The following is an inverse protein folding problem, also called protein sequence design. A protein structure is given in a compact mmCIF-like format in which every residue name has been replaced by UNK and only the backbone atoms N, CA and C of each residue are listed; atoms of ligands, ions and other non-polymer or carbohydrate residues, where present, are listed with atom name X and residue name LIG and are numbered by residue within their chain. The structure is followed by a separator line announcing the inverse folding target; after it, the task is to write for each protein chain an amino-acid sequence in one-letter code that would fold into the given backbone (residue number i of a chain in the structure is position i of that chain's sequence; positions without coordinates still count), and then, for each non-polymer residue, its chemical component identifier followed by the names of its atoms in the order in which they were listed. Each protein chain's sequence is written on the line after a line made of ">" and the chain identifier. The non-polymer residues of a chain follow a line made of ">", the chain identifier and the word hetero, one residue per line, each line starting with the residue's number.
data_IF_452621258303
#
_entry.id   IF_452621258303
#
_cell.length_a   1.000
_cell.length_b   1.000
_cell.length_c   1.000
_cell.angle_alpha   90.00
_cell.angle_beta   90.00
_cell.angle_gamma   90.00
#
_symmetry.space_group_name_H-M   'P 1'
#
loop_
_entity.id
_entity.type
_entity.pdbx_description
1 polymer ?
#
# COMPACT_ATOMS: atom_id res chain seq x y z
N UNK A 1 -2.76 -73.62 -12.44
CA UNK A 1 -2.75 -72.96 -11.82
C UNK A 1 -1.59 -71.31 -11.20
N UNK A 2 -0.88 -71.18 -11.91
CA UNK A 2 0.21 -70.27 -12.29
C UNK A 2 -0.06 -68.89 -12.74
N UNK A 3 -1.14 -68.43 -13.24
CA UNK A 3 -2.12 -67.54 -13.91
C UNK A 3 -2.57 -66.21 -13.18
N UNK A 4 -2.90 -66.71 -11.88
CA UNK A 4 -3.88 -65.78 -11.06
C UNK A 4 -2.50 -64.53 -10.21
N UNK A 5 -1.46 -65.46 -10.01
CA UNK A 5 -0.32 -64.25 -9.30
C UNK A 5 -0.04 -63.28 -10.36
N UNK A 6 0.37 -63.75 -11.46
CA UNK A 6 0.78 -62.26 -12.36
C UNK A 6 -0.59 -61.20 -12.73
N UNK A 7 -2.01 -61.71 -12.71
CA UNK A 7 -3.03 -61.04 -12.79
C UNK A 7 -3.54 -59.88 -11.08
N UNK A 8 -2.63 -60.92 -10.14
CA UNK A 8 -3.10 -59.81 -9.07
C UNK A 8 -2.10 -58.70 -8.84
N UNK A 9 -0.82 -58.83 -9.53
CA UNK A 9 0.31 -58.31 -9.55
C UNK A 9 0.22 -56.88 -9.92
N UNK A 10 -0.60 -56.99 -11.82
CA UNK A 10 -1.19 -55.69 -12.36
C UNK A 10 -2.59 -55.25 -11.89
N UNK A 11 -3.22 -55.67 -11.33
CA UNK A 11 -4.05 -54.93 -10.38
C UNK A 11 -4.21 -53.96 -9.63
N UNK A 12 -2.81 -54.88 -8.57
CA UNK A 12 -2.47 -54.05 -7.10
C UNK A 12 -1.50 -52.80 -7.67
N UNK A 13 -0.56 -52.57 -9.06
CA UNK A 13 0.10 -51.84 -9.48
C UNK A 13 -0.83 -50.95 -10.48
N UNK A 14 -2.23 -51.01 -10.61
CA UNK A 14 -3.41 -50.21 -11.18
C UNK A 14 -3.75 -49.70 -10.35
N UNK A 15 -4.08 -50.19 -9.33
CA UNK A 15 -4.57 -49.45 -7.57
C UNK A 15 -3.63 -48.67 -7.34
N UNK A 16 -2.36 -49.10 -6.79
CA UNK A 16 -1.46 -47.98 -6.38
C UNK A 16 -1.50 -46.56 -7.07
N UNK A 17 -0.69 -47.18 -8.40
CA UNK A 17 -0.88 -45.55 -9.31
C UNK A 17 -2.56 -44.93 -9.36
N UNK A 18 -3.56 -45.62 -9.47
CA UNK A 18 -4.68 -44.70 -9.20
C UNK A 18 -4.66 -43.86 -8.00
N UNK A 19 -4.46 -44.12 -6.49
CA UNK A 19 -4.25 -43.63 -5.55
C UNK A 19 -3.39 -42.96 -5.55
N UNK A 20 -1.86 -42.65 -5.74
CA UNK A 20 -0.69 -42.19 -6.29
C UNK A 20 -1.63 -40.71 -7.21
N UNK A 21 -2.20 -40.84 -8.40
CA UNK A 21 -2.95 -39.77 -8.73
C UNK A 21 -3.86 -39.05 -8.13
N UNK A 22 -4.59 -39.31 -7.43
CA UNK A 22 -5.87 -38.81 -6.63
C UNK A 22 -5.17 -37.88 -5.59
N UNK A 23 -3.86 -38.37 -4.85
CA UNK A 23 -3.00 -37.98 -4.12
C UNK A 23 -2.20 -36.61 -4.96
N UNK A 24 -1.81 -36.81 -6.08
CA UNK A 24 -1.32 -35.99 -7.06
C UNK A 24 -2.49 -34.74 -7.22
N UNK A 25 -3.49 -34.92 -7.71
CA UNK A 25 -4.35 -34.08 -7.94
C UNK A 25 -4.44 -32.88 -6.68
N UNK A 26 -5.08 -33.33 -5.53
CA UNK A 26 -4.88 -32.88 -4.64
C UNK A 26 -3.90 -31.56 -4.10
N UNK A 27 -2.67 -32.51 -4.07
CA UNK A 27 -1.62 -32.02 -3.29
C UNK A 27 -1.85 -30.72 -4.78
N UNK A 28 -1.42 -30.97 -5.91
CA UNK A 28 -1.62 -29.64 -6.87
C UNK A 28 -2.87 -28.31 -6.60
N UNK A 29 -3.54 -29.04 -6.15
CA UNK A 29 -4.79 -28.08 -6.38
C UNK A 29 -4.91 -26.93 -5.01
N UNK A 30 -4.39 -27.90 -3.80
CA UNK A 30 -3.56 -27.22 -2.46
C UNK A 30 -2.36 -26.29 -2.67
N UNK A 31 -1.70 -26.41 -4.01
CA UNK A 31 -0.25 -26.04 -4.15
C UNK A 31 -0.57 -24.86 -4.93
N UNK A 32 -2.15 -24.81 -5.71
CA UNK A 32 -2.09 -23.89 -6.77
C UNK A 32 -3.19 -22.76 -5.85
N UNK A 33 -4.17 -23.45 -4.71
CA UNK A 33 -4.74 -22.04 -4.03
C UNK A 33 -4.07 -21.54 -3.09
N UNK A 34 -2.68 -22.08 -2.26
CA UNK A 34 -1.55 -21.26 -1.48
C UNK A 34 -1.04 -20.53 -2.17
N UNK A 35 -0.29 -20.79 -3.65
CA UNK A 35 0.03 -20.15 -4.54
C UNK A 35 -0.63 -18.72 -4.81
N UNK A 36 -1.67 -18.74 -4.94
CA UNK A 36 -2.54 -18.00 -5.06
C UNK A 36 -3.31 -16.91 -4.17
N UNK A 37 -2.98 -17.52 -3.07
CA UNK A 37 -3.33 -17.04 -1.94
C UNK A 37 -1.79 -16.21 -1.29
N UNK A 38 -1.05 -16.95 -1.26
CA UNK A 38 0.46 -15.87 -1.11
C UNK A 38 0.74 -14.52 -2.48
N UNK A 39 0.44 -14.80 -3.58
CA UNK A 39 0.18 -14.04 -4.66
C UNK A 39 -0.80 -12.70 -4.49
N UNK A 40 -1.69 -13.26 -4.06
CA UNK A 40 -2.44 -11.74 -3.51
C UNK A 40 -2.16 -11.26 -2.30
N UNK A 41 -2.03 -11.94 -1.39
CA UNK A 41 -1.50 -11.29 0.24
C UNK A 41 -0.14 -10.32 -0.24
N UNK A 42 0.64 -10.54 -0.95
CA UNK A 42 1.50 -9.98 -1.62
C UNK A 42 1.61 -8.54 -1.86
N UNK A 43 0.36 -8.51 -2.31
CA UNK A 43 -0.48 -7.36 -3.35
C UNK A 43 -1.22 -6.39 -2.73
N UNK A 44 -1.95 -7.22 -1.60
CA UNK A 44 -3.24 -6.57 -1.17
C UNK A 44 -2.42 -5.79 0.37
N UNK A 45 -1.07 -5.95 1.15
CA UNK A 45 -0.64 -5.36 1.70
C UNK A 45 -0.22 -4.34 1.87
N UNK A 46 0.57 -3.91 0.74
CA UNK A 46 1.68 -2.98 0.17
C UNK A 46 -0.28 -1.62 0.20
N UNK A 47 -1.18 -2.28 -0.44
CA UNK A 47 -1.91 -1.42 -1.21
C UNK A 47 -3.06 -1.04 0.18
N UNK A 48 -3.05 -1.17 1.09
CA UNK A 48 -3.92 -1.25 1.92
C UNK A 48 -3.20 -0.21 3.18
N UNK A 49 -1.80 -0.27 3.40
CA UNK A 49 -1.47 0.25 4.37
C UNK A 49 -0.59 1.81 3.44
N UNK A 50 -0.75 2.00 2.59
CA UNK A 50 -0.41 2.77 1.47
C UNK A 50 -2.20 3.38 1.28
N UNK A 51 -3.12 3.30 1.26
CA UNK A 51 -4.45 4.10 1.61
C UNK A 51 -5.12 4.38 3.15
N UNK A 52 -4.44 3.87 4.23
CA UNK A 52 -3.88 4.33 5.48
C UNK A 52 -3.34 5.14 5.87
N UNK A 53 -2.38 5.12 5.73
CA UNK A 53 -1.21 6.13 5.40
C UNK A 53 -1.71 7.78 4.82
N UNK A 54 -2.31 7.34 3.33
CA UNK A 54 -2.80 8.60 2.54
C UNK A 54 -4.03 8.85 3.63
N UNK A 55 -4.64 8.51 4.06
CA UNK A 55 -5.82 9.24 5.00
C UNK A 55 -5.78 9.68 6.15
N UNK A 56 -5.00 9.00 6.78
CA UNK A 56 -4.65 9.99 8.02
C UNK A 56 -3.41 11.17 7.44
N UNK A 57 -2.75 10.93 6.31
CA UNK A 57 -1.70 12.06 6.26
C UNK A 57 -2.62 13.22 5.64
N UNK A 58 -3.63 13.11 5.06
CA UNK A 58 -4.84 13.91 4.45
C UNK A 58 -5.40 14.73 5.39
N UNK A 59 -5.78 13.58 6.46
CA UNK A 59 -6.52 14.29 7.46
C UNK A 59 -5.31 15.22 8.59
N UNK A 60 -4.39 14.75 8.74
CA UNK A 60 -3.43 15.91 9.02
C UNK A 60 -3.19 17.01 8.68
N UNK A 61 -2.87 16.65 7.20
CA UNK A 61 -2.30 18.37 6.83
C UNK A 61 -3.60 18.70 6.94
N UNK A 62 -5.21 18.33 6.71
CA UNK A 62 -6.21 19.32 6.95
C UNK A 62 -6.11 19.70 8.13
N UNK A 63 -6.12 19.25 9.51
CA UNK A 63 -6.14 19.60 10.80
C UNK A 63 -4.91 20.89 10.58
N UNK A 64 -3.86 21.21 9.87
CA UNK A 64 -2.93 21.74 10.05
C UNK A 64 -3.24 23.25 9.20
N UNK A 65 -3.78 22.98 8.23
CA UNK A 65 -4.43 23.82 7.26
C UNK A 65 -5.92 25.01 7.92
N UNK A 66 -6.13 24.11 8.40
CA UNK A 66 -7.55 24.84 9.30
C UNK A 66 -6.89 25.81 10.66
N UNK A 67 -5.15 25.58 10.86
CA UNK A 67 -4.79 26.62 11.93
C UNK A 67 -4.69 27.88 11.40
N UNK A 68 -4.86 28.54 12.48
CA UNK A 68 -5.07 30.21 12.19
C UNK A 68 -3.76 30.63 11.73
N UNK A 69 -3.48 31.74 10.88
CA UNK A 69 -1.88 31.88 10.27
C UNK A 69 -0.93 31.07 10.01
N UNK A 70 -1.55 30.18 9.47
CA UNK A 70 -0.01 28.60 8.86
C UNK A 70 0.23 29.53 7.50
N UNK A 71 0.86 29.17 7.09
CA UNK A 71 1.79 29.67 5.71
C UNK A 71 1.65 28.43 4.37
N UNK A 72 1.35 28.23 3.42
CA UNK A 72 1.73 27.04 2.83
C UNK A 72 3.37 26.27 2.64
N UNK A 73 3.92 27.35 3.43
CA UNK A 73 5.40 26.69 2.96
C UNK A 73 5.53 25.88 4.48
N UNK A 74 5.16 26.65 5.65
CA UNK A 74 5.42 25.49 7.21
C UNK A 74 4.68 24.50 6.91
N UNK A 75 3.11 24.44 5.98
CA UNK A 75 2.89 23.38 5.74
C UNK A 75 3.30 22.16 4.88
N UNK A 76 4.44 22.57 4.24
CA UNK A 76 4.94 22.17 3.32
C UNK A 76 6.41 21.42 3.78
N UNK A 77 7.16 22.09 4.45
CA UNK A 77 8.06 21.95 5.63
C UNK A 77 7.88 20.64 6.58
N UNK A 78 6.41 21.14 7.43
CA UNK A 78 5.95 19.69 8.12
C UNK A 78 5.93 18.79 7.34
N UNK A 79 5.30 18.92 6.02
CA UNK A 79 5.15 17.80 5.47
C UNK A 79 6.63 16.85 5.06
N UNK A 80 7.60 17.40 4.36
CA UNK A 80 8.66 17.14 3.93
C UNK A 80 9.20 16.11 5.29
N UNK A 81 9.32 17.01 6.64
CA UNK A 81 10.08 16.13 7.80
C UNK A 81 9.18 15.02 8.17
N UNK A 82 7.88 14.93 8.01
CA UNK A 82 6.84 13.68 8.41
C UNK A 82 7.22 12.43 7.37
N UNK A 83 7.24 13.22 6.18
CA UNK A 83 7.64 12.28 5.02
C UNK A 83 9.03 11.30 5.43
N UNK A 84 10.18 12.31 5.60
CA UNK A 84 11.56 11.44 6.53
C UNK A 84 11.36 10.78 8.27
N UNK A 85 10.79 11.37 8.82
CA UNK A 85 10.34 10.27 9.91
C UNK A 85 9.63 9.09 9.15
N UNK A 86 8.88 8.80 8.46
CA UNK A 86 7.80 7.62 8.06
C UNK A 86 9.13 6.99 7.14
N UNK A 87 9.72 7.12 5.97
CA UNK A 87 10.79 7.01 5.55
C UNK A 87 11.93 6.16 6.46
N UNK A 88 12.20 7.19 7.63
CA UNK A 88 13.18 6.36 8.72
C UNK A 88 12.17 5.07 9.80
N UNK A 89 10.90 5.40 9.72
CA UNK A 89 10.17 4.01 10.57
C UNK A 89 10.12 2.92 9.49
N UNK A 90 10.06 3.30 8.40
CA UNK A 90 9.91 1.85 7.45
C UNK A 90 11.53 1.23 7.46
N UNK A 91 12.35 2.26 7.43
CA UNK A 91 13.45 1.88 7.36
C UNK A 91 14.25 0.82 9.15
N UNK A 92 13.35 1.32 9.85
CA UNK A 92 13.32 0.41 11.45
C UNK A 92 12.87 -1.01 11.03
N UNK A 93 11.95 -1.04 10.30
CA UNK A 93 11.21 -2.38 10.34
C UNK A 93 11.89 -3.45 9.12
N UNK A 94 12.90 -2.54 8.74
CA UNK A 94 14.04 -3.57 7.71
C UNK A 94 13.49 -3.12 6.27
N UNK A 95 13.03 -2.41 5.65
CA UNK A 95 12.76 -1.86 4.16
C UNK A 95 12.77 -0.18 4.17
N UNK A 96 13.34 -0.43 2.73
CA UNK A 96 14.16 1.03 2.35
C UNK A 96 13.50 1.72 1.54
N UNK A 97 12.42 2.61 2.07
CA UNK A 97 11.19 3.20 1.59
C UNK A 97 11.43 4.65 1.79
N UNK A 98 11.35 5.71 0.12
CA UNK A 98 11.49 7.11 0.32
C UNK A 98 10.26 7.40 -0.06
N UNK A 99 9.81 8.02 1.12
CA UNK A 99 8.18 8.81 1.14
C UNK A 99 8.46 10.30 0.62
N UNK A 100 7.70 10.79 -0.32
CA UNK A 100 7.73 11.90 -0.57
C UNK A 100 6.22 12.56 -0.04
N UNK A 101 5.57 13.64 0.30
CA UNK A 101 4.28 14.21 0.26
C UNK A 101 4.48 15.35 0.25
N UNK A 102 3.88 15.61 -0.98
CA UNK A 102 4.06 16.79 -1.05
C UNK A 102 2.21 18.04 -1.00
N UNK A 103 1.89 18.72 -0.71
CA UNK A 103 0.87 19.52 -0.59
C UNK A 103 0.19 20.62 -1.03
N UNK A 104 -0.36 20.99 -2.02
CA UNK A 104 -0.79 22.67 -2.56
C UNK A 104 -1.67 22.85 -1.52
N UNK A 105 -1.66 24.00 -1.38
CA UNK A 105 -3.11 24.73 -0.44
C UNK A 105 -3.38 26.09 -1.36
N UNK A 106 -4.68 26.57 -1.09
CA UNK A 106 -5.35 27.79 -1.78
C UNK A 106 -5.46 28.20 -0.66
N UNK A 107 -5.71 29.89 -0.46
CA UNK A 107 -6.32 30.72 0.19
C UNK A 107 -7.79 31.15 0.16
N UNK A 108 -8.22 30.61 1.07
CA UNK A 108 -9.88 31.22 1.24
C UNK A 108 -9.93 32.46 0.90
N UNK A 109 -10.35 32.94 -0.22
CA UNK A 109 -10.75 34.44 -0.89
C UNK A 109 -9.59 35.32 -0.44
N UNK A 110 -9.08 36.22 -1.17
CA UNK A 110 -8.61 37.45 -1.64
C UNK A 110 -9.77 38.28 -2.28
N UNK A 111 -10.77 38.22 -2.06
CA UNK A 111 -11.36 39.48 -2.48
C UNK A 111 -10.80 40.67 -1.94
N UNK A 112 -10.24 40.84 -2.27
CA UNK A 112 -8.90 42.60 -1.86
C UNK A 112 -10.39 43.43 -1.66
N UNK A 113 -10.44 43.60 -0.20
CA UNK A 113 -11.02 44.74 -0.11
C UNK A 113 -11.01 44.74 1.82
N UNK A 114 -9.98 45.77 1.90
CA UNK A 114 -10.17 46.71 2.77
C UNK A 114 -9.74 46.45 4.41
N UNK A 115 -8.43 46.80 4.76
CA UNK A 115 -8.29 47.10 6.08
C UNK A 115 -9.06 46.73 7.23
N UNK A 116 -8.94 45.34 7.51
CA UNK A 116 -9.36 44.95 8.56
C UNK A 116 -8.27 43.85 9.43
N UNK A 117 -7.87 44.38 10.41
CA UNK A 117 -7.38 43.38 11.33
C UNK A 117 -7.87 42.63 11.78
N UNK A 118 -7.63 41.44 11.64
CA UNK A 118 -8.06 39.96 11.84
C UNK A 118 -9.01 38.78 11.31
N UNK A 119 -8.42 38.90 10.41
CA UNK A 119 -9.33 38.01 9.39
C UNK A 119 -8.07 36.67 9.21
N UNK A 120 -8.88 35.68 9.77
CA UNK A 120 -7.99 34.09 9.90
C UNK A 120 -7.96 33.57 8.03
N UNK A 121 -6.55 33.48 7.91
CA UNK A 121 -6.33 33.26 6.72
C UNK A 121 -6.81 31.94 6.45
N UNK A 122 -7.85 31.13 6.69
CA UNK A 122 -7.55 29.28 6.48
C UNK A 122 -7.43 28.80 4.89
N UNK A 123 -5.72 28.12 4.99
CA UNK A 123 -5.83 27.70 4.00
C UNK A 123 -6.80 26.48 3.62
N UNK A 124 -7.24 26.30 2.48
CA UNK A 124 -7.68 25.11 1.55
C UNK A 124 -6.52 24.03 1.29
N UNK A 125 -6.75 23.17 1.80
CA UNK A 125 -5.95 21.63 1.30
C UNK A 125 -6.61 21.85 -0.45
N UNK A 126 -5.77 22.05 -1.31
CA UNK A 126 -6.25 21.21 -2.92
C UNK A 126 -5.56 20.14 -3.25
N UNK A 127 -4.23 19.77 -2.78
CA UNK A 127 -4.08 17.88 -3.27
C UNK A 127 -2.70 17.87 -1.91
N UNK A 128 -3.09 16.42 -1.58
CA UNK A 128 -1.78 15.78 -1.18
C UNK A 128 -1.84 14.72 -2.11
N UNK A 129 -0.29 14.49 -2.17
CA UNK A 129 0.54 13.85 -3.04
C UNK A 129 1.36 13.34 -1.90
N UNK A 130 1.52 11.65 -2.09
CA UNK A 130 1.98 10.55 -1.47
C UNK A 130 2.61 9.77 -2.37
N UNK A 131 4.02 9.83 -2.44
CA UNK A 131 4.45 8.43 -3.43
C UNK A 131 5.42 8.19 -2.52
N UNK A 132 5.26 6.85 -2.43
CA UNK A 132 6.15 5.69 -1.78
C UNK A 132 7.13 5.06 -2.97
N UNK A 133 8.22 5.25 -2.94
CA UNK A 133 9.03 4.10 -3.45
C UNK A 133 9.68 3.15 -2.71
N UNK A 134 9.46 1.44 -2.60
CA UNK A 134 9.90 0.53 -2.17
C UNK A 134 10.98 -0.18 -2.89
N UNK A 135 12.45 -0.04 -2.13
CA UNK A 135 13.10 -0.97 -2.98
C UNK A 135 13.70 -2.27 -2.00
N UNK A 136 13.73 -3.18 -2.49
CA UNK A 136 14.09 -4.96 -1.70
C UNK A 136 15.49 -5.35 -2.24
N UNK A 137 16.04 -4.18 -2.99
CA UNK A 137 17.11 -4.98 -3.89
C UNK A 137 17.04 -5.25 -5.44
N UNK A 138 15.65 -5.75 -5.51
CA UNK A 138 15.56 -6.29 -7.05
C UNK A 138 14.07 -5.88 -7.34
N UNK A 139 13.73 -5.49 -6.72
CA UNK A 139 12.15 -4.91 -7.02
C UNK A 139 11.91 -3.59 -6.88
N UNK A 140 11.10 -2.52 -7.52
CA UNK A 140 11.20 -1.14 -7.70
C UNK A 140 9.75 -1.04 -7.54
N UNK A 141 8.50 -0.86 -6.35
CA UNK A 141 7.44 -0.78 -6.29
C UNK A 141 7.43 0.80 -6.17
N UNK A 142 6.78 1.71 -7.05
CA UNK A 142 6.17 2.83 -6.61
C UNK A 142 4.64 3.24 -7.10
N UNK A 143 4.75 3.47 -5.64
CA UNK A 143 2.66 4.12 -6.14
C UNK A 143 2.97 5.48 -5.65
N UNK A 144 1.44 6.21 -5.93
CA UNK A 144 1.22 7.52 -5.99
C UNK A 144 -0.15 7.42 -5.75
N UNK A 145 -0.58 8.30 -4.53
CA UNK A 145 -1.75 8.31 -4.77
C UNK A 145 -2.08 10.13 -4.43
N UNK A 146 -3.08 10.79 -4.70
CA UNK A 146 -3.21 11.93 -5.11
C UNK A 146 -4.66 12.53 -4.96
N UNK A 147 -5.41 12.93 -3.92
CA UNK A 147 -6.42 13.61 -3.64
C UNK A 147 -6.57 14.96 -4.49
N UNK A 148 -7.81 15.77 -4.98
CA UNK A 148 -8.30 17.04 -5.08
C UNK A 148 -9.78 17.48 -4.35
N UNK A 149 -9.17 18.39 -3.87
CA UNK A 149 -10.60 19.31 -3.68
C UNK A 149 -11.47 19.84 -4.55
N UNK A 150 -12.75 19.50 -5.33
CA UNK A 150 -13.14 20.26 -5.75
C UNK A 150 -13.65 21.25 -5.11
#
# INVERSE_FOLDING_TARGET
>A
MIRDKEAQWIVLAGFTISISLVVLIVLLNLSFMSGYQASQAQLEFPMYELRELHDETYTEVNIIAMQDNITTNEINDTMMNYGDLLSRLYAYHGQLVTTTVNTTTSTKNAAATSNATGESNNLNVTTVTIKITFYDGTTKYTEQLSSSTI
#
